data_IF_047031254917
#
_entry.id   IF_047031254917
#
_cell.length_a   1.000
_cell.length_b   1.000
_cell.length_c   1.000
_cell.angle_alpha   90.00
_cell.angle_beta   90.00
_cell.angle_gamma   90.00
#
_symmetry.space_group_name_H-M   'P 1'
#
loop_
_entity.id
_entity.type
_entity.pdbx_description
1 polymer ?
#
# COMPACT_ATOMS: atom_id res chain seq x y z
N UNK A 1 22.29 52.66 -76.08
CA UNK A 1 22.66 53.58 -74.98
C UNK A 1 22.14 53.19 -74.14
N UNK A 2 23.36 53.03 -72.96
CA UNK A 2 23.59 53.12 -71.16
C UNK A 2 23.29 51.53 -70.96
N UNK A 3 24.22 51.31 -70.74
CA UNK A 3 25.58 51.73 -69.59
C UNK A 3 24.55 50.97 -67.74
N UNK A 4 25.13 50.32 -67.14
CA UNK A 4 24.94 50.20 -65.82
C UNK A 4 25.10 49.14 -65.16
N UNK A 5 25.83 48.51 -64.39
CA UNK A 5 26.70 48.42 -63.23
C UNK A 5 26.28 47.73 -62.59
N UNK A 6 27.51 46.84 -62.33
CA UNK A 6 27.51 45.08 -61.87
C UNK A 6 28.31 45.75 -60.15
N UNK A 7 27.38 45.51 -59.47
CA UNK A 7 28.08 45.39 -57.71
C UNK A 7 28.28 43.97 -57.12
N UNK A 8 29.04 44.16 -57.18
CA UNK A 8 30.31 42.96 -56.11
C UNK A 8 29.55 42.68 -54.96
N UNK A 9 28.83 41.87 -54.20
CA UNK A 9 28.99 41.84 -52.70
C UNK A 9 29.20 40.31 -52.77
N UNK A 10 30.92 41.55 -51.27
CA UNK A 10 31.80 41.22 -50.84
C UNK A 10 31.08 40.12 -49.24
N UNK A 11 30.77 38.85 -49.58
CA UNK A 11 30.19 38.25 -48.85
C UNK A 11 31.40 38.05 -47.35
N UNK A 12 31.03 38.22 -46.04
CA UNK A 12 31.71 38.47 -44.87
C UNK A 12 31.98 36.56 -44.20
N UNK A 13 32.60 36.22 -44.49
CA UNK A 13 33.25 34.34 -43.86
C UNK A 13 33.93 34.37 -42.78
N UNK A 14 33.62 35.44 -41.96
CA UNK A 14 33.92 35.66 -40.68
C UNK A 14 32.93 35.35 -39.71
N UNK A 15 31.49 35.59 -40.03
CA UNK A 15 30.43 35.31 -39.39
C UNK A 15 29.81 34.08 -39.22
N UNK A 16 30.18 32.88 -40.05
CA UNK A 16 29.95 31.97 -40.03
C UNK A 16 30.86 30.78 -38.56
N UNK A 17 31.67 31.18 -38.90
CA UNK A 17 32.32 30.53 -37.50
C UNK A 17 32.07 30.77 -36.28
N UNK A 18 31.54 31.95 -35.73
CA UNK A 18 31.35 32.40 -34.39
C UNK A 18 30.09 31.83 -34.21
N UNK A 19 29.02 31.22 -35.09
CA UNK A 19 27.75 30.10 -34.75
C UNK A 19 27.96 28.69 -34.41
N UNK A 20 28.76 28.81 -34.97
CA UNK A 20 29.19 26.77 -34.81
C UNK A 20 30.11 26.86 -33.72
N UNK A 21 30.88 27.74 -32.67
CA UNK A 21 31.46 27.10 -32.20
C UNK A 21 30.45 27.56 -30.77
N UNK A 22 29.58 28.68 -30.95
CA UNK A 22 28.61 28.71 -29.78
C UNK A 22 27.64 27.71 -29.58
N UNK A 23 27.39 27.08 -31.25
CA UNK A 23 26.31 25.64 -30.93
C UNK A 23 27.16 24.44 -30.20
N UNK A 24 28.62 24.38 -30.48
CA UNK A 24 29.47 23.21 -29.56
C UNK A 24 29.73 23.23 -28.11
N UNK A 25 29.33 24.49 -27.59
CA UNK A 25 29.56 24.74 -26.58
C UNK A 25 28.37 24.38 -25.44
N UNK A 26 27.20 24.60 -26.01
CA UNK A 26 25.61 24.24 -25.51
C UNK A 26 25.43 22.81 -25.52
N UNK A 27 25.88 22.05 -26.59
CA UNK A 27 25.81 20.51 -26.61
C UNK A 27 26.74 19.73 -25.80
N UNK A 28 27.82 20.62 -25.18
CA UNK A 28 29.28 20.37 -23.81
C UNK A 28 28.19 19.91 -22.95
N UNK A 29 27.53 21.47 -22.39
CA UNK A 29 26.68 21.06 -20.95
C UNK A 29 25.24 20.16 -20.83
N UNK A 30 24.74 19.38 -21.60
CA UNK A 30 23.61 18.95 -21.54
C UNK A 30 23.88 17.26 -20.85
N UNK A 31 24.87 16.65 -20.78
CA UNK A 31 25.27 14.99 -20.76
C UNK A 31 26.26 15.10 -19.68
N UNK A 32 25.91 15.44 -18.30
CA UNK A 32 26.15 14.43 -17.72
C UNK A 32 25.03 14.67 -16.16
N UNK A 33 23.19 14.39 -16.58
CA UNK A 33 22.65 14.30 -15.55
C UNK A 33 22.42 12.30 -15.93
N UNK A 34 22.95 12.03 -15.78
CA UNK A 34 22.91 10.59 -15.47
C UNK A 34 23.45 10.57 -13.87
N UNK A 35 21.61 10.57 -13.36
CA UNK A 35 21.78 10.03 -11.78
C UNK A 35 22.81 9.21 -11.61
N UNK A 36 23.25 8.84 -10.96
CA UNK A 36 24.13 7.62 -10.52
C UNK A 36 22.77 7.25 -9.75
N UNK A 37 22.16 6.16 -10.12
CA UNK A 37 21.43 5.28 -9.48
C UNK A 37 21.99 4.74 -8.23
N UNK A 38 22.01 5.89 -7.23
CA UNK A 38 22.26 5.50 -5.47
C UNK A 38 22.61 3.88 -5.69
N UNK A 39 23.63 3.53 -5.13
CA UNK A 39 23.85 2.11 -4.77
C UNK A 39 22.97 1.95 -3.45
N UNK A 40 21.45 1.21 -3.80
CA UNK A 40 21.07 0.62 -2.35
C UNK A 40 21.44 -0.21 -1.78
N UNK A 41 22.40 0.00 -0.82
CA UNK A 41 22.97 -1.17 -0.14
C UNK A 41 21.61 -2.03 0.50
N UNK A 42 21.98 -3.35 0.60
CA UNK A 42 20.95 -4.23 1.00
C UNK A 42 19.84 -4.06 1.76
N UNK A 43 18.50 -4.04 0.57
CA UNK A 43 17.03 -3.19 1.16
C UNK A 43 16.96 -3.88 2.85
N UNK A 44 17.26 -5.30 3.29
CA UNK A 44 17.14 -5.94 4.62
C UNK A 44 18.35 -5.28 5.15
N UNK A 45 18.25 -4.44 6.35
CA UNK A 45 18.65 -3.74 7.20
C UNK A 45 18.52 -4.12 9.01
N UNK A 46 19.27 -4.80 9.76
CA UNK A 46 19.22 -5.04 11.23
C UNK A 46 19.54 -3.71 11.37
N UNK A 47 18.70 -3.03 12.76
CA UNK A 47 18.20 -2.10 13.27
C UNK A 47 18.45 -2.15 14.43
N UNK A 48 18.14 -3.06 14.98
CA UNK A 48 17.97 -3.08 16.77
C UNK A 48 17.98 -4.90 16.96
N UNK A 49 18.09 -5.32 18.15
CA UNK A 49 18.08 -6.53 18.58
C UNK A 49 16.50 -6.67 18.39
N UNK A 50 16.07 -8.12 17.07
CA UNK A 50 15.16 -8.56 16.46
C UNK A 50 14.27 -7.93 15.80
N UNK A 51 14.78 -6.57 15.52
CA UNK A 51 14.39 -5.20 14.74
C UNK A 51 14.80 -4.95 13.39
N UNK A 52 14.50 -5.61 12.43
CA UNK A 52 14.50 -4.98 10.73
C UNK A 52 14.33 -4.03 10.14
N UNK A 53 14.81 -3.39 9.30
CA UNK A 53 14.25 -2.30 8.17
C UNK A 53 14.47 -2.91 7.01
N UNK A 54 13.25 -2.89 6.14
CA UNK A 54 13.20 -3.69 4.99
C UNK A 54 12.50 -2.03 3.86
N UNK A 55 13.65 -1.45 3.17
CA UNK A 55 13.25 -0.25 2.54
C UNK A 55 12.43 0.53 3.70
N UNK A 56 11.30 1.15 3.43
CA UNK A 56 10.64 2.03 4.86
C UNK A 56 10.03 1.12 5.97
N UNK A 57 9.85 -0.10 6.02
CA UNK A 57 8.61 -1.10 6.92
C UNK A 57 10.06 -1.43 7.62
N UNK A 58 9.37 -1.26 8.94
CA UNK A 58 9.93 -1.76 10.29
C UNK A 58 9.28 -3.16 10.33
N UNK A 59 9.98 -4.54 10.81
CA UNK A 59 9.83 -5.64 11.39
C UNK A 59 10.24 -5.72 12.74
N UNK A 60 9.32 -6.31 13.36
CA UNK A 60 9.90 -6.32 14.81
C UNK A 60 9.45 -7.85 15.36
N UNK A 61 10.85 -8.89 14.85
CA UNK A 61 10.40 -10.32 14.87
C UNK A 61 9.99 -10.93 15.97
N UNK A 62 10.29 -9.56 17.86
CA UNK A 62 9.97 -10.48 18.78
C UNK A 62 8.81 -10.06 19.01
N UNK A 63 7.75 -8.68 18.84
CA UNK A 63 6.33 -8.55 18.92
C UNK A 63 5.75 -8.95 17.80
N UNK A 64 6.46 -10.26 16.49
CA UNK A 64 5.74 -10.42 15.59
C UNK A 64 4.49 -9.26 14.99
N UNK A 65 5.47 -8.34 15.27
CA UNK A 65 4.58 -7.46 14.23
C UNK A 65 5.82 -6.49 12.64
N UNK A 66 4.80 -5.97 12.23
CA UNK A 66 5.42 -5.59 10.49
C UNK A 66 4.61 -3.88 10.50
N UNK A 67 5.51 -2.74 10.53
CA UNK A 67 5.16 -1.54 10.93
C UNK A 67 5.25 -0.69 9.57
N UNK A 68 3.99 0.17 8.85
CA UNK A 68 4.15 0.93 8.17
C UNK A 68 3.86 2.19 8.26
N UNK A 69 4.56 3.17 7.88
CA UNK A 69 4.21 5.15 7.80
C UNK A 69 3.29 5.04 6.65
N UNK A 70 2.15 5.80 7.44
CA UNK A 70 1.13 6.47 6.01
C UNK A 70 0.71 7.68 6.81
N UNK A 71 -0.38 8.03 6.08
CA UNK A 71 -1.44 9.31 6.56
C UNK A 71 -2.80 8.72 6.00
N UNK A 72 -3.30 9.14 6.61
CA UNK A 72 -5.29 9.14 6.53
C UNK A 72 -5.58 9.92 4.76
N UNK A 73 -6.56 9.50 4.06
CA UNK A 73 -5.87 9.98 2.72
C UNK A 73 -8.09 9.95 2.50
N UNK A 74 -8.80 9.60 2.89
CA UNK A 74 -9.91 10.02 3.18
C UNK A 74 -10.70 9.57 4.86
N UNK A 75 -11.27 10.65 4.93
CA UNK A 75 -12.17 10.60 6.38
C UNK A 75 -13.15 10.52 6.30
N UNK A 76 -14.31 10.77 5.23
CA UNK A 76 -15.62 10.87 5.00
C UNK A 76 -15.82 10.20 3.42
N UNK A 77 -17.10 9.49 3.43
CA UNK A 77 -17.49 9.17 2.00
C UNK A 77 -17.24 7.61 2.04
N UNK A 78 -17.50 7.56 0.59
CA UNK A 78 -17.26 5.93 -0.01
C UNK A 78 -17.93 5.94 -1.11
N UNK A 79 -18.14 4.64 -1.92
CA UNK A 79 -18.15 3.22 -0.88
C UNK A 79 -16.30 2.93 -0.82
N UNK A 80 -15.53 2.17 -0.28
CA UNK A 80 -14.46 1.74 0.36
C UNK A 80 -14.03 0.41 0.06
N UNK A 81 -13.05 0.49 -0.96
CA UNK A 81 -12.71 -1.13 -1.61
C UNK A 81 -11.65 -1.58 -0.94
N UNK A 82 -11.03 0.06 -0.41
CA UNK A 82 -9.01 -0.78 0.23
C UNK A 82 -9.25 0.46 1.65
N UNK A 83 -8.52 -0.44 2.22
CA UNK A 83 -8.38 0.08 3.96
C UNK A 83 -7.01 0.92 3.10
N UNK A 84 -6.19 0.73 2.10
CA UNK A 84 -4.59 1.50 2.69
C UNK A 84 -4.03 0.62 0.72
N UNK A 85 -3.77 1.83 0.39
CA UNK A 85 -3.26 1.79 -0.87
C UNK A 85 -1.76 2.32 -1.19
N UNK A 86 -1.20 2.78 -2.21
CA UNK A 86 0.02 3.56 -2.09
C UNK A 86 -0.75 4.97 -2.77
N UNK A 87 0.41 5.52 -2.84
CA UNK A 87 -0.28 7.21 -3.19
C UNK A 87 -0.48 7.49 -4.66
N UNK A 88 -0.39 6.86 -5.62
CA UNK A 88 -0.34 6.63 -6.97
C UNK A 88 -1.78 5.42 -7.10
N UNK A 89 -2.08 4.72 -6.16
CA UNK A 89 -3.09 3.34 -6.43
C UNK A 89 -4.79 4.41 -6.64
N UNK A 90 -5.35 3.77 -5.93
CA UNK A 90 -6.63 3.97 -6.22
C UNK A 90 -7.51 5.07 -5.28
N UNK A 91 -6.72 5.69 -4.92
CA UNK A 91 -7.18 6.70 -4.02
C UNK A 91 -8.45 7.21 -3.67
N UNK A 92 -9.14 7.58 -4.31
CA UNK A 92 -10.54 7.91 -4.27
C UNK A 92 -11.73 6.70 -3.63
N UNK A 93 -11.08 5.36 -3.35
CA UNK A 93 -11.85 4.68 -2.50
C UNK A 93 -10.70 3.94 -1.48
N UNK A 94 -10.16 4.50 -0.66
CA UNK A 94 -9.14 4.05 -0.08
C UNK A 94 -8.99 5.07 1.16
N UNK A 95 -9.01 4.56 2.53
CA UNK A 95 -8.54 5.29 4.08
C UNK A 95 -7.38 5.94 3.73
N UNK A 96 -6.82 4.77 3.84
CA UNK A 96 -5.20 5.37 3.70
C UNK A 96 -4.15 5.51 2.77
N UNK A 97 -3.13 6.04 2.69
CA UNK A 97 -1.97 6.04 1.82
C UNK A 97 -0.90 5.42 2.23
N UNK A 98 -0.03 4.64 2.11
CA UNK A 98 1.21 4.00 2.66
C UNK A 98 2.03 4.39 1.53
N UNK A 99 3.52 4.66 2.03
CA UNK A 99 4.78 5.19 1.36
C UNK A 99 5.51 4.42 1.26
N UNK A 100 5.00 3.30 0.89
CA UNK A 100 6.23 1.99 1.20
C UNK A 100 6.39 1.42 -0.51
N UNK A 101 7.18 0.32 -0.75
CA UNK A 101 7.19 -0.59 -1.42
C UNK A 101 6.58 -1.34 -1.48
N UNK A 102 5.68 -2.35 -2.11
CA UNK A 102 4.35 -3.46 -2.18
C UNK A 102 5.29 -4.61 -1.72
N UNK A 103 6.41 -4.63 -2.62
CA UNK A 103 7.33 -5.79 -2.41
C UNK A 103 7.93 -5.94 -1.26
N UNK A 104 8.43 -5.02 -0.53
CA UNK A 104 9.16 -4.80 0.49
C UNK A 104 8.08 -5.34 2.21
N UNK A 105 6.61 -4.58 1.78
CA UNK A 105 5.71 -5.06 3.30
C UNK A 105 5.53 -6.55 2.94
N UNK A 106 5.39 -7.30 1.90
CA UNK A 106 5.29 -8.73 1.29
C UNK A 106 6.76 -9.17 2.45
N UNK A 107 7.64 -8.84 1.26
CA UNK A 107 8.83 -9.74 1.97
C UNK A 107 8.94 -9.49 3.98
N UNK A 108 8.42 -8.24 4.07
CA UNK A 108 8.81 -8.12 5.73
C UNK A 108 7.66 -9.68 5.98
N UNK A 109 6.24 -9.84 5.91
CA UNK A 109 5.04 -10.50 6.18
C UNK A 109 5.45 -12.12 5.79
N UNK A 110 6.60 -12.39 4.81
CA UNK A 110 7.26 -13.49 4.69
C UNK A 110 8.29 -13.69 5.68
N UNK A 111 8.90 -12.85 5.98
CA UNK A 111 10.52 -13.10 6.90
C UNK A 111 9.75 -12.80 8.52
N UNK A 112 8.40 -12.39 9.11
CA UNK A 112 7.79 -12.79 10.09
C UNK A 112 6.97 -14.54 10.62
N UNK A 113 7.20 -14.85 9.31
CA UNK A 113 7.34 -16.50 9.13
C UNK A 113 5.74 -16.57 8.89
N UNK A 114 4.87 -15.43 7.97
CA UNK A 114 3.73 -15.71 7.59
C UNK A 114 3.48 -16.54 6.16
N UNK A 115 2.67 -17.10 5.97
CA UNK A 115 2.57 -17.79 4.76
C UNK A 115 1.23 -17.09 4.01
N UNK A 116 1.58 -17.11 2.56
CA UNK A 116 0.89 -16.42 1.71
C UNK A 116 -0.51 -17.49 1.39
N UNK A 117 -1.73 -16.76 1.29
CA UNK A 117 -2.78 -17.72 0.68
C UNK A 117 -2.49 -17.89 -1.07
N UNK A 118 -3.59 -19.05 -2.03
CA UNK A 118 -3.60 -18.85 -3.25
C UNK A 118 -5.19 -17.61 -3.04
N UNK A 119 -4.45 -16.66 -3.65
CA UNK A 119 -5.16 -15.46 -4.48
C UNK A 119 -6.05 -17.05 -5.19
N UNK A 120 -7.16 -16.65 -5.09
CA UNK A 120 -8.15 -17.33 -6.00
C UNK A 120 -8.38 -16.73 -7.41
N UNK A 121 -8.26 -17.34 -8.54
CA UNK A 121 -8.76 -16.74 -9.25
C UNK A 121 -10.28 -16.03 -9.35
N UNK A 122 -10.76 -15.12 -9.40
CA UNK A 122 -12.41 -14.50 -9.40
C UNK A 122 -12.53 -14.89 -11.02
N UNK A 123 -13.88 -15.58 -11.02
CA UNK A 123 -14.29 -16.13 -11.88
C UNK A 123 -15.67 -15.03 -11.99
N UNK A 124 -15.55 -13.68 -12.78
CA UNK A 124 -16.31 -12.86 -13.05
C UNK A 124 -17.66 -13.34 -13.65
N UNK A 125 -18.04 -14.19 -14.47
CA UNK A 125 -19.23 -14.89 -15.01
C UNK A 125 -19.68 -15.80 -15.34
N UNK A 126 -19.74 -15.92 -13.92
CA UNK A 126 -20.55 -16.82 -13.00
C UNK A 126 -21.86 -16.13 -12.20
N UNK A 127 -23.02 -16.40 -12.04
CA UNK A 127 -24.00 -15.46 -11.78
C UNK A 127 -24.17 -15.05 -9.98
N UNK A 128 -23.70 -16.49 -9.22
CA UNK A 128 -22.59 -16.26 -7.97
C UNK A 128 -21.50 -17.28 -7.96
N UNK A 129 -20.16 -16.27 -7.49
CA UNK A 129 -18.88 -17.20 -7.04
C UNK A 129 -18.94 -17.74 -5.97
N UNK A 130 -19.21 -18.79 -5.91
CA UNK A 130 -19.02 -19.31 -4.85
C UNK A 130 -17.75 -19.36 -3.87
N UNK A 131 -17.32 -18.70 -3.29
CA UNK A 131 -15.87 -17.85 -2.53
C UNK A 131 -15.93 -19.04 -1.54
N UNK A 132 -14.81 -19.53 -1.88
CA UNK A 132 -13.78 -20.17 -0.65
C UNK A 132 -13.30 -19.58 -0.07
N UNK A 133 -12.95 -19.32 1.36
CA UNK A 133 -12.20 -18.31 2.07
C UNK A 133 -10.55 -18.71 1.71
N UNK A 134 -10.11 -17.20 1.22
CA UNK A 134 -8.70 -17.45 0.57
C UNK A 134 -7.74 -18.28 1.69
N UNK A 135 -6.98 -18.51 1.31
CA UNK A 135 -6.18 -19.74 2.60
C UNK A 135 -4.98 -18.65 2.44
N UNK A 136 -4.86 -19.03 3.81
CA UNK A 136 -3.69 -17.87 4.04
C UNK A 136 -3.31 -17.45 5.26
N UNK A 137 -2.47 -16.91 6.26
CA UNK A 137 -1.99 -17.33 7.68
C UNK A 137 -2.98 -15.26 8.10
N UNK A 138 -3.56 -15.62 8.93
CA UNK A 138 -4.55 -14.21 9.48
C UNK A 138 -3.89 -13.10 10.03
N UNK A 139 -3.81 -12.17 9.70
CA UNK A 139 -3.21 -11.09 10.87
C UNK A 139 -4.24 -10.20 11.42
N UNK A 140 -3.91 -9.36 12.41
CA UNK A 140 -4.68 -8.21 12.92
C UNK A 140 -3.92 -6.76 11.90
N UNK A 141 -4.68 -5.89 11.67
CA UNK A 141 -4.40 -4.72 11.78
C UNK A 141 -4.82 -3.65 12.59
N UNK A 142 -3.87 -2.60 13.23
CA UNK A 142 -4.18 -1.76 13.99
C UNK A 142 -3.19 -0.49 13.36
N UNK A 143 -3.93 0.55 13.22
CA UNK A 143 -3.84 2.59 13.48
C UNK A 143 -3.31 2.71 14.49
N UNK A 144 -2.13 3.77 14.76
CA UNK A 144 -1.61 4.31 15.55
C UNK A 144 -1.54 5.69 14.97
N UNK A 145 -2.17 6.85 15.56
CA UNK A 145 -1.77 8.37 15.47
C UNK A 145 -2.08 8.85 16.49
N UNK A 146 -1.48 9.98 15.88
CA UNK A 146 -1.21 11.43 17.38
C UNK A 146 -2.82 12.02 17.33
N UNK A 147 -3.33 12.43 18.34
CA UNK A 147 -4.59 13.31 17.59
C UNK A 147 -3.93 14.94 17.71
N UNK A 148 -4.70 15.77 16.98
CA UNK A 148 -4.34 16.92 16.22
C UNK A 148 -4.19 18.30 17.26
N UNK A 149 -5.11 17.98 18.62
CA UNK A 149 -4.66 18.33 19.83
C UNK A 149 -4.30 17.91 21.21
N UNK A 150 -3.29 16.88 20.81
CA UNK A 150 -2.81 16.18 21.82
C UNK A 150 -0.88 16.60 21.83
N UNK A 151 -0.64 17.11 23.41
CA UNK A 151 0.66 17.21 23.59
C UNK A 151 1.29 16.22 23.10
N UNK A 152 2.58 16.56 22.97
CA UNK A 152 3.66 16.31 21.97
C UNK A 152 4.04 14.78 22.70
N UNK A 153 3.76 14.51 23.65
CA UNK A 153 4.32 13.38 25.06
C UNK A 153 2.80 12.57 25.59
N UNK A 154 1.63 13.02 24.73
CA UNK A 154 0.60 12.06 24.58
C UNK A 154 0.47 11.05 24.19
N UNK A 155 0.23 9.64 24.89
CA UNK A 155 -0.06 8.59 23.97
C UNK A 155 -0.66 8.62 22.82
N UNK A 156 -0.28 7.88 21.65
CA UNK A 156 -0.72 7.73 20.26
C UNK A 156 -2.21 6.83 21.08
N UNK A 157 -3.42 7.12 20.09
CA UNK A 157 -4.32 6.60 19.54
C UNK A 157 -4.11 5.39 19.14
N UNK A 158 -4.68 4.19 19.22
CA UNK A 158 -4.78 2.78 18.78
C UNK A 158 -6.36 2.54 18.13
N UNK A 159 -6.70 2.08 17.09
CA UNK A 159 -7.75 1.53 17.06
C UNK A 159 -7.23 0.58 15.76
N UNK A 160 -8.33 -0.84 15.56
CA UNK A 160 -7.96 -2.37 14.91
C UNK A 160 -8.66 -1.51 13.68
N UNK A 161 -7.83 -1.88 12.37
CA UNK A 161 -7.96 -1.41 11.00
C UNK A 161 -9.41 -1.69 10.60
N UNK A 162 -10.38 -2.92 10.77
CA UNK A 162 -11.33 -2.88 10.13
C UNK A 162 -12.75 -1.78 11.04
N UNK A 163 -12.15 -1.36 12.30
CA UNK A 163 -13.14 0.00 12.84
C UNK A 163 -13.43 1.46 11.99
N UNK A 164 -12.12 1.34 11.04
CA UNK A 164 -12.33 2.53 10.15
C UNK A 164 -13.17 2.37 9.21
N UNK A 165 -14.00 1.36 8.89
CA UNK A 165 -15.32 0.61 8.12
C UNK A 165 -16.60 0.98 9.07
N UNK A 166 -17.30 1.27 8.04
CA UNK A 166 -18.73 1.73 8.74
C UNK A 166 -19.72 0.35 7.60
N UNK A 167 -20.42 -0.01 7.98
CA UNK A 167 -21.18 -0.94 7.07
C UNK A 167 -22.37 -0.51 7.06
N UNK A 168 -22.96 -0.11 5.71
CA UNK A 168 -23.92 0.74 5.60
C UNK A 168 -25.34 -0.13 5.34
N UNK A 169 -25.24 -1.17 5.61
CA UNK A 169 -26.24 -2.12 5.60
C UNK A 169 -26.80 -2.46 7.32
N UNK A 170 -25.92 -3.08 8.00
CA UNK A 170 -25.44 -2.98 9.48
C UNK A 170 -25.52 -1.76 9.76
N UNK A 171 -25.58 -0.43 9.75
CA UNK A 171 -25.77 0.60 10.22
C UNK A 171 -24.61 0.43 11.40
N UNK A 172 -23.70 0.30 11.28
CA UNK A 172 -22.89 0.25 12.13
C UNK A 172 -21.13 0.31 11.93
N UNK A 173 -20.38 1.02 12.55
CA UNK A 173 -18.79 0.44 12.05
C UNK A 173 -18.34 -1.50 12.52
N UNK A 174 -17.52 -1.84 11.58
CA UNK A 174 -16.87 -2.89 11.41
C UNK A 174 -16.23 -3.00 12.39
N UNK A 175 -16.88 -4.45 13.34
CA UNK A 175 -15.91 -4.72 14.41
C UNK A 175 -15.34 -6.63 14.38
N UNK A 176 -14.15 -6.72 15.46
CA UNK A 176 -13.54 -7.90 15.41
C UNK A 176 -13.18 -8.79 13.85
N UNK A 177 -12.97 -8.47 12.79
CA UNK A 177 -12.92 -8.56 11.89
C UNK A 177 -11.25 -9.18 11.49
N UNK A 178 -10.78 -10.20 10.87
CA UNK A 178 -9.53 -10.74 10.65
C UNK A 178 -9.25 -10.18 9.12
N UNK A 179 -7.94 -10.51 9.12
CA UNK A 179 -7.38 -10.37 7.41
C UNK A 179 -6.17 -11.28 7.59
N UNK A 180 -6.52 -11.79 6.00
CA UNK A 180 -5.74 -12.95 5.61
C UNK A 180 -4.52 -12.29 4.64
N UNK A 181 -3.31 -13.03 4.90
CA UNK A 181 -1.99 -12.80 3.72
C UNK A 181 -2.68 -13.63 2.79
N UNK A 182 -2.68 -12.91 1.36
CA UNK A 182 -3.17 -13.04 0.52
C UNK A 182 -1.49 -13.40 -0.47
N UNK A 183 -0.78 -12.45 -0.39
CA UNK A 183 0.63 -12.21 -1.39
C UNK A 183 -0.24 -11.76 -2.51
N UNK A 184 0.64 -10.97 -3.23
CA UNK A 184 0.52 -10.89 -4.50
C UNK A 184 1.10 -11.14 -5.50
N UNK A 185 0.79 -11.55 -6.69
CA UNK A 185 1.34 -12.45 -7.62
C UNK A 185 2.18 -11.61 -8.63
N UNK A 186 3.27 -11.98 -9.21
CA UNK A 186 4.49 -11.75 -10.63
C UNK A 186 3.68 -12.34 -11.55
N UNK A 187 4.01 -11.05 -12.52
CA UNK A 187 3.69 -11.60 -13.98
C UNK A 187 4.77 -11.06 -14.49
N UNK A 188 4.62 -11.28 -16.13
CA UNK A 188 5.91 -11.27 -16.93
C UNK A 188 5.95 -9.57 -16.82
N UNK A 189 4.75 -8.85 -16.22
CA UNK A 189 4.86 -6.91 -16.51
C UNK A 189 5.17 -6.44 -14.83
N UNK A 190 5.83 -7.41 -13.88
CA UNK A 190 6.22 -6.96 -12.72
C UNK A 190 5.30 -7.68 -11.30
N UNK A 191 5.33 -7.66 -10.35
CA UNK A 191 5.11 -7.49 -9.22
C UNK A 191 3.06 -6.97 -9.31
N UNK A 192 2.56 -7.47 -8.90
CA UNK A 192 0.88 -6.58 -8.99
C UNK A 192 0.58 -5.71 -8.41
N UNK A 193 1.05 -5.87 -7.16
CA UNK A 193 0.62 -4.29 -6.13
C UNK A 193 1.53 -3.51 -6.45
N UNK A 194 2.85 -4.01 -6.89
CA UNK A 194 3.50 -2.19 -7.33
C UNK A 194 3.12 -1.72 -8.57
N UNK A 195 2.32 -2.94 -9.38
CA UNK A 195 1.78 -1.93 -10.84
C UNK A 195 0.38 -1.23 -10.13
N UNK A 196 -0.54 -2.32 -9.77
CA UNK A 196 -1.74 -1.35 -9.44
C UNK A 196 -1.50 -0.51 -8.24
N UNK A 197 -1.16 -0.72 -7.05
CA UNK A 197 -0.96 0.36 -6.12
C UNK A 197 -1.49 -0.30 -4.99
N UNK A 198 -2.64 -1.14 -5.21
CA UNK A 198 -3.54 -2.05 -3.71
C UNK A 198 -2.68 -2.66 -2.74
N UNK A 199 -2.75 -2.31 -1.65
CA UNK A 199 -2.11 -3.39 -0.54
C UNK A 199 -3.12 -3.86 0.45
N UNK A 200 -4.18 -3.09 0.83
CA UNK A 200 -4.87 -4.26 1.36
C UNK A 200 -6.47 -3.75 1.27
N UNK A 201 -7.14 -4.70 1.04
CA UNK A 201 -8.39 -4.37 0.55
C UNK A 201 -9.57 -5.03 1.38
N UNK A 202 -10.59 -4.13 1.10
CA UNK A 202 -11.86 -4.62 1.82
C UNK A 202 -12.58 -5.23 0.53
N UNK A 203 -12.60 -5.12 -0.76
CA UNK A 203 -13.19 -5.91 -1.67
C UNK A 203 -12.21 -7.23 -2.16
N UNK A 204 -12.48 -7.63 -2.91
CA UNK A 204 -11.51 -8.76 -3.26
C UNK A 204 -10.36 -8.43 -4.10
N UNK A 205 -9.35 -7.83 -4.34
CA UNK A 205 -8.18 -7.35 -5.12
C UNK A 205 -7.05 -8.54 -5.58
N UNK A 206 -7.25 -9.36 -6.16
CA UNK A 206 -6.31 -10.42 -6.92
C UNK A 206 -4.61 -10.00 -6.98
N UNK A 207 -4.70 -8.63 -7.33
CA UNK A 207 -3.46 -8.15 -6.74
C UNK A 207 -3.14 -7.84 -5.37
N UNK A 208 -3.83 -7.42 -4.68
CA UNK A 208 -3.28 -6.95 -3.14
C UNK A 208 -2.55 -7.88 -2.17
N UNK A 209 -2.35 -7.86 -1.19
CA UNK A 209 -1.13 -8.22 -0.26
C UNK A 209 -2.26 -8.87 0.96
N UNK A 210 -3.13 -7.92 1.41
CA UNK A 210 -3.41 -8.22 2.45
C UNK A 210 -5.18 -8.43 2.15
N UNK A 211 -6.09 -9.08 2.49
CA UNK A 211 -8.13 -8.93 2.40
C UNK A 211 -8.36 -9.07 3.42
N UNK A 212 -9.62 -8.09 4.13
CA UNK A 212 -10.55 -8.66 4.93
C UNK A 212 -11.26 -9.46 4.64
N UNK A 213 -11.37 -10.45 5.90
CA UNK A 213 -12.09 -11.88 6.04
C UNK A 213 -13.58 -11.30 6.50
N UNK A 214 -14.39 -10.89 5.81
CA UNK A 214 -15.88 -10.79 6.34
C UNK A 214 -17.14 -11.44 4.57
N UNK A 215 -18.23 -11.30 5.23
CA UNK A 215 -19.21 -12.03 4.03
C UNK A 215 -19.49 -11.49 3.02
N UNK A 216 -18.95 -10.16 3.28
CA UNK A 216 -19.32 -9.01 2.19
C UNK A 216 -18.38 -8.41 1.06
N UNK A 217 -17.18 -9.14 1.59
CA UNK A 217 -15.95 -8.88 0.19
C UNK A 217 -16.11 -8.76 -1.28
N UNK A 218 -17.58 -9.61 -2.10
CA UNK A 218 -17.69 -9.56 -3.27
C UNK A 218 -18.44 -8.31 -3.67
N UNK A 219 -18.60 -7.36 -3.10
CA UNK A 219 -19.62 -6.21 -2.94
C UNK A 219 -19.02 -5.22 -2.71
N UNK A 220 -18.66 -4.15 -3.56
CA UNK A 220 -18.26 -2.69 -3.40
C UNK A 220 -18.52 -1.50 -2.64
N UNK A 221 -20.12 -2.02 -2.49
CA UNK A 221 -20.89 -1.02 -1.81
C UNK A 221 -21.06 -0.87 -0.73
N UNK A 222 -20.84 -1.96 0.46
CA UNK A 222 -21.30 -1.86 1.78
C UNK A 222 -20.39 -1.26 2.69
N UNK A 223 -19.00 -0.40 2.64
CA UNK A 223 -18.33 0.05 3.41
C UNK A 223 -18.08 1.16 3.28
N UNK A 224 -18.04 1.61 4.00
CA UNK A 224 -18.33 3.49 3.89
C UNK A 224 -16.80 3.46 4.92
N UNK A 225 -16.14 5.18 4.92
CA UNK A 225 -15.49 5.25 5.95
C UNK A 225 -16.06 5.55 7.50
N UNK A 226 -15.68 5.25 8.55
CA UNK A 226 -16.37 5.28 10.04
C UNK A 226 -15.79 7.18 10.41
N UNK A 227 -16.43 7.69 9.70
CA UNK A 227 -16.00 9.00 9.93
C UNK A 227 -15.98 9.65 11.66
N UNK A 228 -16.83 8.65 12.39
CA UNK A 228 -16.65 8.87 14.09
C UNK A 228 -15.31 8.31 14.53
N UNK A 229 -14.64 7.71 14.23
CA UNK A 229 -13.28 7.25 14.45
C UNK A 229 -11.88 8.19 13.75
N UNK A 230 -12.01 8.29 12.39
CA UNK A 230 -11.27 8.29 11.41
C UNK A 230 -10.47 9.68 11.68
N UNK A 231 -9.24 10.12 11.41
CA UNK A 231 -8.68 11.07 12.02
C UNK A 231 -8.97 12.25 10.74
N UNK A 232 -8.97 13.64 10.40
CA UNK A 232 -8.60 14.31 9.62
C UNK A 232 -7.66 14.37 8.40
N UNK A 233 -8.08 14.51 7.32
CA UNK A 233 -6.99 14.04 5.95
C UNK A 233 -5.98 14.56 6.13
N UNK A 234 -4.58 13.77 5.63
CA UNK A 234 -3.34 13.99 6.24
C UNK A 234 -2.69 13.99 6.95
N UNK A 235 -3.18 13.46 8.04
CA UNK A 235 -2.96 12.99 9.65
C UNK A 235 -1.83 11.98 9.45
N UNK A 236 -0.53 11.77 9.88
CA UNK A 236 0.35 10.97 10.00
C UNK A 236 -0.52 9.74 10.92
N UNK A 237 -0.26 8.54 9.92
CA UNK A 237 -0.56 7.13 10.59
C UNK A 237 0.59 6.67 10.45
N UNK A 238 0.61 5.40 11.59
CA UNK A 238 1.39 3.85 11.38
C UNK A 238 0.49 2.77 11.59
N UNK A 239 0.48 1.99 10.32
CA UNK A 239 -0.29 0.73 10.30
C UNK A 239 0.76 -0.22 10.84
N UNK A 240 0.44 -1.06 11.80
CA UNK A 240 0.87 -2.06 12.71
C UNK A 240 0.41 -3.58 12.18
N UNK A 241 0.99 -4.00 11.64
CA UNK A 241 0.43 -5.59 11.17
C UNK A 241 0.84 -6.49 11.90
N UNK A 242 -0.27 -7.12 13.00
CA UNK A 242 0.46 -7.86 14.19
C UNK A 242 -0.14 -9.91 13.80
N UNK A 243 1.09 -10.46 13.84
CA UNK A 243 0.53 -12.22 13.68
C UNK A 243 -0.38 -12.22 15.25
N UNK A 244 -1.56 -12.76 15.22
CA UNK A 244 -2.68 -13.20 16.20
C UNK A 244 -1.70 -13.94 17.10
N UNK A 245 -2.17 -14.12 18.54
CA UNK A 245 -1.33 -15.11 19.51
C UNK A 245 -2.10 -16.06 19.32
N UNK A 246 -1.61 -17.44 19.29
CA UNK A 246 -1.64 -18.93 18.99
C UNK A 246 -3.20 -18.43 20.01
N UNK A 247 -4.23 -19.24 19.68
CA UNK A 247 -5.23 -19.73 21.09
C UNK A 247 -4.23 -20.94 21.75
N UNK A 248 -4.75 -21.13 22.85
CA UNK A 248 -4.04 -22.18 23.50
C UNK A 248 -4.68 -23.13 23.37
N UNK A 249 -4.53 -24.62 22.97
CA UNK A 249 -5.21 -25.55 22.45
C UNK A 249 -6.44 -25.88 23.59
N UNK A 250 -6.11 -25.35 24.85
CA UNK A 250 -7.37 -25.80 26.19
C UNK A 250 -8.10 -25.07 26.01
N UNK A 251 -8.76 -23.99 25.13
CA UNK A 251 -9.79 -23.77 24.88
C UNK A 251 -11.25 -24.63 24.04
N UNK A 252 -10.38 -25.24 22.93
CA UNK A 252 -11.01 -25.68 22.07
C UNK A 252 -11.92 -26.76 23.10
N UNK A 253 -11.01 -27.59 23.96
CA UNK A 253 -12.19 -28.79 24.12
C UNK A 253 -12.81 -28.11 24.91
N UNK A 254 -13.54 -27.28 26.00
CA UNK A 254 -14.52 -26.15 26.47
C UNK A 254 -15.48 -26.04 25.22
N UNK A 255 -15.67 -25.90 24.73
CA UNK A 255 -16.46 -25.46 23.48
C UNK A 255 -17.33 -26.76 23.00
N UNK A 256 -16.29 -27.92 22.60
CA UNK A 256 -17.31 -29.32 22.21
C UNK A 256 -17.87 -30.15 23.05
N UNK A 257 -18.23 -29.55 24.40
CA UNK A 257 -18.76 -30.71 25.54
C UNK A 257 -20.17 -29.74 25.88
N UNK A 258 -20.34 -28.81 24.93
CA UNK A 258 -21.87 -28.26 25.27
C UNK A 258 -23.09 -28.36 24.55
N UNK A 259 -22.74 -29.25 23.51
CA UNK A 259 -23.38 -29.82 22.42
C UNK A 259 -24.06 -31.49 22.47
N UNK A 260 -24.53 -31.44 23.45
CA UNK A 260 -24.66 -32.91 24.29
C UNK A 260 -26.15 -32.60 23.85
N UNK A 261 -26.71 -34.19 23.39
CA UNK A 261 -28.34 -34.13 22.86
C UNK A 261 -29.17 -34.53 24.02
N UNK A 262 -30.09 -33.24 24.10
CA UNK A 262 -31.30 -33.07 24.83
C UNK A 262 -32.34 -33.84 24.44
N UNK A 263 -32.39 -35.51 24.97
CA UNK A 263 -33.25 -36.36 24.99
C UNK A 263 -34.93 -35.93 25.04
#
# INVERSE_FOLDING_TARGET
MQAGGAASFARPAALFCVLVAGCLLICAAVSNGQEKAEDEGPRIRKIGPHLYRIGTVVLDAAQKTVRCSGRVNMSEGGPIELLACLPRGKTHETVFTLELRPIDLQTALILLGLREGRNPAVKYYEDEPEREQAPGDKVWIFVEWQPKDAEEDAPKRRARGEEFLFDDEAEEPVKQAEWVFLGSQFSEYGFGADMDGSLITTFHDPLAILELVLPKVNDDVYYFVNEGLCPPVGTPVELVIQVPPKKDAEQEEEDSDEDGPES
#
